data_IF_289437007831
#
_entry.id   IF_289437007831
#
_cell.length_a   1.000
_cell.length_b   1.000
_cell.length_c   1.000
_cell.angle_alpha   90.00
_cell.angle_beta   90.00
_cell.angle_gamma   90.00
#
_symmetry.space_group_name_H-M   'P 1'
#
loop_
_entity.id
_entity.type
_entity.pdbx_description
1 polymer ?
#
# COMPACT_ATOMS: atom_id res chain seq x y z
N UNK A 1 -15.95 -4.48 6.89
CA UNK A 1 -14.72 -4.40 6.88
C UNK A 1 -13.95 -3.78 8.79
N UNK A 2 -13.73 -4.63 8.95
CA UNK A 2 -12.74 -3.73 10.45
C UNK A 2 -11.69 -3.25 9.65
N UNK A 3 -11.90 -2.10 10.53
CA UNK A 3 -10.75 -0.85 10.04
C UNK A 3 -9.67 -1.47 10.99
N UNK A 4 -8.42 -1.55 10.23
CA UNK A 4 -7.21 -1.88 10.61
C UNK A 4 -6.11 -1.47 9.94
N UNK A 5 -5.25 -0.52 10.84
CA UNK A 5 -4.47 0.37 9.81
C UNK A 5 -3.42 -0.63 9.47
N UNK A 6 -2.35 -0.17 8.23
CA UNK A 6 -0.92 -1.00 7.94
C UNK A 6 -0.25 -0.84 8.85
N UNK A 7 0.91 -1.91 9.35
CA UNK A 7 1.29 -1.81 10.13
C UNK A 7 2.90 -1.31 9.64
N UNK A 8 3.93 -0.55 10.51
CA UNK A 8 5.18 -0.16 9.82
C UNK A 8 5.52 -1.49 8.95
N UNK A 9 5.72 -2.65 9.71
CA UNK A 9 6.18 -3.61 8.27
C UNK A 9 5.61 -3.59 6.89
N UNK A 10 4.19 -3.46 7.15
CA UNK A 10 3.27 -3.97 5.85
C UNK A 10 3.53 -2.37 5.29
N UNK A 11 3.81 -1.23 5.84
CA UNK A 11 4.28 -0.32 4.78
C UNK A 11 5.90 -0.60 4.29
N UNK A 12 6.38 -0.75 4.89
CA UNK A 12 7.70 -1.24 4.35
C UNK A 12 7.87 -2.01 3.54
N UNK A 13 6.72 -3.17 3.12
CA UNK A 13 6.86 -3.70 2.21
C UNK A 13 5.64 -3.66 1.03
N UNK A 14 4.95 -1.82 1.38
CA UNK A 14 4.19 -1.90 0.27
C UNK A 14 4.89 -0.91 -0.43
N UNK A 15 5.77 -0.18 0.09
CA UNK A 15 6.75 1.13 -0.67
C UNK A 15 7.68 0.05 -1.74
N UNK A 16 8.53 -0.61 -1.54
CA UNK A 16 9.00 -1.57 -2.94
C UNK A 16 8.09 -1.98 -4.07
N UNK A 17 6.79 -2.70 -3.46
CA UNK A 17 6.10 -3.40 -4.44
C UNK A 17 5.43 -2.59 -5.23
N UNK A 18 4.96 -1.34 -4.67
CA UNK A 18 4.32 -0.39 -5.52
C UNK A 18 5.49 0.72 -6.13
N UNK A 19 6.64 1.00 -6.07
CA UNK A 19 7.95 1.13 -7.10
C UNK A 19 7.99 0.25 -8.09
N UNK A 20 8.32 -1.34 -7.68
CA UNK A 20 8.45 -2.03 -8.92
C UNK A 20 6.98 -2.35 -9.75
N UNK A 21 5.64 -1.76 -9.46
CA UNK A 21 4.79 -1.56 -10.65
C UNK A 21 3.49 -2.73 -10.08
N UNK A 22 3.80 -2.92 -8.97
CA UNK A 22 2.84 -4.21 -8.69
C UNK A 22 1.50 -3.42 -8.53
N UNK A 23 0.51 -3.92 -9.02
CA UNK A 23 -1.27 -3.73 -9.22
C UNK A 23 -1.43 -3.90 -7.57
N UNK A 24 -2.14 -2.99 -7.10
CA UNK A 24 -3.23 -3.42 -5.83
C UNK A 24 -3.86 -4.30 -5.57
N UNK A 25 -4.18 -5.04 -6.54
CA UNK A 25 -4.74 -6.46 -6.07
C UNK A 25 -2.90 -7.95 -5.84
N UNK A 26 -2.36 -7.45 -6.58
CA UNK A 26 -1.23 -8.00 -6.38
C UNK A 26 -0.84 -7.80 -4.72
N UNK A 27 0.07 -6.82 -4.73
CA UNK A 27 0.25 -6.15 -3.46
C UNK A 27 -0.60 -6.55 -2.44
N UNK A 28 -2.19 -6.49 -2.48
CA UNK A 28 -3.12 -7.07 -1.86
C UNK A 28 -3.24 -8.65 -1.37
N UNK A 29 -2.48 -9.43 -2.74
CA UNK A 29 -2.57 -11.09 -2.43
C UNK A 29 -1.65 -10.86 -1.42
N UNK A 30 -0.05 -10.54 -1.78
CA UNK A 30 0.85 -10.56 -0.85
C UNK A 30 0.81 -10.27 0.56
N UNK A 31 0.28 -9.00 0.53
CA UNK A 31 0.30 -8.52 2.08
C UNK A 31 -0.95 -9.31 3.03
N UNK A 32 -1.56 -10.10 1.93
CA UNK A 32 -3.31 -10.59 2.45
C UNK A 32 -3.80 -9.24 2.89
N UNK A 33 -4.24 -8.23 2.10
CA UNK A 33 -4.90 -7.24 2.71
C UNK A 33 -6.04 -6.93 1.19
N UNK A 34 -7.52 -6.21 1.50
CA UNK A 34 -7.87 -6.19 0.78
C UNK A 34 -7.26 -5.58 -0.38
N UNK A 35 -7.36 -4.81 -1.74
CA UNK A 35 -6.97 -4.09 -2.94
C UNK A 35 -7.33 -3.11 -2.33
N UNK A 36 -8.78 -2.49 -1.88
CA UNK A 36 -9.00 -1.62 -2.07
C UNK A 36 -8.49 -0.88 -0.36
N UNK A 37 -7.98 -1.53 0.57
CA UNK A 37 -7.13 -0.85 1.70
C UNK A 37 -5.71 -0.63 0.81
N UNK A 38 -5.39 -1.00 0.58
CA UNK A 38 -4.17 -0.62 -0.38
C UNK A 38 -4.50 0.57 -1.16
N UNK A 39 -4.92 0.78 -2.00
CA UNK A 39 -5.77 2.01 -2.77
C UNK A 39 -5.59 3.02 -1.92
N UNK A 40 -6.26 2.71 -0.76
CA UNK A 40 -6.88 3.91 -0.10
C UNK A 40 -5.52 4.49 0.96
N UNK A 41 -4.57 3.23 1.07
CA UNK A 41 -2.90 3.79 1.72
C UNK A 41 -2.30 4.79 0.94
N UNK A 42 -2.21 4.04 -0.57
CA UNK A 42 -1.14 4.71 -1.74
C UNK A 42 -2.09 6.36 -1.54
N UNK A 43 -3.23 6.08 -1.89
CA UNK A 43 -3.83 7.55 -1.95
C UNK A 43 -3.49 8.74 -0.66
N UNK A 44 -3.75 8.08 0.47
CA UNK A 44 -3.35 8.86 1.63
C UNK A 44 -1.45 9.62 1.24
N UNK A 45 -0.97 8.58 1.37
CA UNK A 45 0.28 8.95 1.38
C UNK A 45 1.24 8.70 -0.02
N UNK A 46 0.59 8.86 -0.64
CA UNK A 46 1.61 9.13 -2.14
C UNK A 46 1.03 10.61 -2.75
N UNK A 47 2.13 11.47 -2.71
CA UNK A 47 2.56 12.98 -2.66
C UNK A 47 2.22 13.34 -4.46
N UNK A 48 2.55 14.53 -4.54
CA UNK A 48 2.50 15.20 -6.02
C UNK A 48 3.01 14.79 -6.89
N UNK A 49 4.21 14.11 -6.52
CA UNK A 49 5.28 13.75 -7.30
C UNK A 49 4.88 12.05 -7.63
N UNK A 50 3.96 11.65 -7.05
CA UNK A 50 3.24 10.54 -7.46
C UNK A 50 4.18 9.02 -6.94
N UNK A 51 5.55 9.49 -5.85
CA UNK A 51 6.22 9.00 -5.04
C UNK A 51 4.77 8.39 -3.49
N UNK A 52 5.09 6.87 -3.07
CA UNK A 52 4.65 6.66 -2.00
C UNK A 52 5.93 7.01 -1.06
N UNK A 53 5.13 7.47 0.10
CA UNK A 53 6.66 7.64 0.94
C UNK A 53 6.00 6.67 2.74
N UNK A 54 6.58 5.97 3.22
CA UNK A 54 5.96 5.02 4.22
C UNK A 54 5.99 5.50 5.98
N UNK A 55 6.36 6.34 5.98
CA UNK A 55 6.37 7.42 7.30
C UNK A 55 5.67 7.23 8.32
#
# INVERSE_FOLDING_TARGET
MSYSHFTTFERGQLEPLHKLGHSTREIGAILKRHHSSIARELKRNTHEDGEYYSW
#
